data_IF_378305828464
#
_entry.id   IF_378305828464
#
_cell.length_a   1.000
_cell.length_b   1.000
_cell.length_c   1.000
_cell.angle_alpha   90.00
_cell.angle_beta   90.00
_cell.angle_gamma   90.00
#
_symmetry.space_group_name_H-M   'P 1'
#
loop_
_entity.id
_entity.type
_entity.pdbx_description
1 polymer ?
#
# COMPACT_ATOMS: atom_id res chain seq x y z
N UNK A 1 -8.55 -27.73 17.85
CA UNK A 1 -10.07 -28.25 18.10
C UNK A 1 -9.56 -27.93 20.18
N UNK A 2 -9.67 -26.68 20.66
CA UNK A 2 -9.73 -26.15 21.58
C UNK A 2 -10.17 -24.36 21.90
N UNK A 3 -11.87 -24.70 22.28
CA UNK A 3 -12.09 -23.86 22.71
C UNK A 3 -11.82 -23.02 23.81
N UNK A 4 -11.10 -21.72 23.90
CA UNK A 4 -10.83 -21.40 24.89
C UNK A 4 -11.83 -19.73 24.76
N UNK A 5 -13.14 -20.36 24.55
CA UNK A 5 -13.59 -18.84 25.25
C UNK A 5 -14.04 -18.90 26.50
N UNK A 6 -13.28 -18.62 27.23
CA UNK A 6 -13.67 -18.18 28.58
C UNK A 6 -14.59 -17.06 28.81
N UNK A 7 -16.02 -17.61 28.97
CA UNK A 7 -16.96 -16.37 29.48
C UNK A 7 -16.66 -15.85 30.51
N UNK A 8 -16.23 -14.60 30.54
CA UNK A 8 -16.04 -13.98 31.58
C UNK A 8 -17.03 -13.11 31.95
N UNK A 9 -17.39 -13.14 33.36
CA UNK A 9 -18.80 -12.66 34.18
C UNK A 9 -18.88 -11.38 33.99
N UNK A 10 -20.12 -10.60 33.33
CA UNK A 10 -20.68 -9.43 33.16
C UNK A 10 -21.29 -9.80 31.96
N UNK A 11 -22.79 -9.61 32.01
CA UNK A 11 -23.75 -10.07 30.97
C UNK A 11 -23.80 -9.32 29.67
N UNK A 12 -22.93 -9.16 29.15
CA UNK A 12 -22.44 -8.36 27.64
C UNK A 12 -22.13 -8.90 26.48
N UNK A 13 -23.00 -8.22 25.47
CA UNK A 13 -22.76 -8.67 24.17
C UNK A 13 -21.41 -8.52 23.45
N UNK A 14 -21.04 -9.49 22.96
CA UNK A 14 -20.04 -9.56 22.03
C UNK A 14 -19.50 -7.92 21.31
N UNK A 15 -18.20 -8.05 21.55
CA UNK A 15 -17.85 -6.21 20.59
C UNK A 15 -18.01 -6.30 19.37
N UNK A 16 -18.48 -7.45 18.62
CA UNK A 16 -18.28 -7.26 17.37
C UNK A 16 -20.50 -7.38 17.22
N UNK A 17 -21.27 -7.51 18.16
CA UNK A 17 -22.24 -7.17 18.30
C UNK A 17 -23.02 -6.07 18.77
N UNK A 18 -22.17 -5.79 19.83
CA UNK A 18 -22.51 -4.49 19.68
C UNK A 18 -22.25 -3.38 18.95
N UNK A 19 -20.86 -3.57 18.45
CA UNK A 19 -20.75 -3.49 16.93
C UNK A 19 -21.84 -2.63 15.98
N UNK A 20 -22.10 -3.83 16.01
CA UNK A 20 -23.20 -4.30 14.68
C UNK A 20 -24.74 -3.15 15.36
N UNK A 21 -24.86 -3.83 16.22
CA UNK A 21 -26.03 -2.95 17.27
C UNK A 21 -25.46 -1.42 16.69
N UNK A 22 -24.82 -0.61 16.58
CA UNK A 22 -24.75 1.41 16.56
C UNK A 22 -25.92 2.09 16.46
N UNK A 23 -25.73 1.09 14.38
CA UNK A 23 -26.48 1.80 13.55
C UNK A 23 -28.34 1.52 14.51
N UNK A 24 -28.63 0.67 14.05
CA UNK A 24 -29.94 0.68 14.86
C UNK A 24 -30.69 1.15 15.93
N UNK A 25 -29.70 0.88 16.78
CA UNK A 25 -29.74 1.83 17.67
C UNK A 25 -29.71 3.72 17.99
N UNK A 26 -28.82 4.40 17.03
CA UNK A 26 -28.99 5.54 16.50
C UNK A 26 -30.26 6.01 15.53
N UNK A 27 -30.39 5.03 15.06
CA UNK A 27 -31.41 5.03 14.23
C UNK A 27 -32.71 5.54 14.94
N UNK A 28 -33.29 3.88 16.11
CA UNK A 28 -34.21 4.34 16.71
C UNK A 28 -34.39 5.71 17.63
N UNK A 29 -33.20 5.80 17.94
CA UNK A 29 -33.24 7.23 18.85
C UNK A 29 -33.48 8.20 18.08
N UNK A 30 -33.05 8.55 16.71
CA UNK A 30 -33.46 9.62 16.20
C UNK A 30 -34.89 9.93 15.66
N UNK A 31 -35.45 8.43 15.41
CA UNK A 31 -36.89 7.97 15.13
C UNK A 31 -37.58 8.52 16.61
N UNK A 32 -37.33 8.81 17.69
CA UNK A 32 -37.34 8.93 18.76
C UNK A 32 -37.37 10.47 19.19
N UNK A 33 -36.09 10.78 18.37
CA UNK A 33 -36.31 12.90 18.38
C UNK A 33 -36.95 13.24 17.76
N UNK A 34 -37.52 12.83 16.36
CA UNK A 34 -38.45 13.37 15.26
C UNK A 34 -39.77 13.41 15.61
N UNK A 35 -40.16 12.37 16.76
CA UNK A 35 -41.57 12.46 17.36
C UNK A 35 -41.46 12.67 19.02
N UNK A 36 -40.02 14.05 19.31
CA UNK A 36 -40.21 15.13 20.35
C UNK A 36 -40.44 13.89 21.82
N UNK A 37 -40.24 12.35 21.56
CA UNK A 37 -40.55 11.73 22.83
C UNK A 37 -38.73 10.95 23.02
N UNK A 38 -37.55 11.92 23.06
CA UNK A 38 -36.18 11.41 23.71
C UNK A 38 -36.42 11.54 24.41
N UNK A 39 -35.82 10.99 25.53
CA UNK A 39 -35.37 11.89 27.04
C UNK A 39 -34.15 10.81 27.00
N UNK A 40 -33.24 11.34 28.21
CA UNK A 40 -31.59 11.31 28.60
C UNK A 40 -31.68 9.81 29.21
N UNK A 41 -32.86 9.48 29.63
CA UNK A 41 -33.09 8.14 29.72
C UNK A 41 -32.81 6.97 28.61
N UNK A 42 -33.41 7.10 27.40
CA UNK A 42 -33.81 6.42 26.04
C UNK A 42 -31.64 6.31 25.79
N UNK A 43 -31.24 7.57 26.13
CA UNK A 43 -30.13 7.51 25.64
C UNK A 43 -28.82 6.90 26.51
N UNK A 44 -29.37 6.75 27.83
CA UNK A 44 -28.89 6.02 28.97
C UNK A 44 -28.77 4.47 28.54
N UNK A 45 -29.85 4.15 28.61
CA UNK A 45 -30.42 2.66 28.15
C UNK A 45 -29.63 2.40 26.76
N UNK A 46 -29.32 3.09 25.57
CA UNK A 46 -28.49 2.98 24.87
C UNK A 46 -27.41 2.95 24.83
N UNK A 47 -26.55 3.78 25.64
CA UNK A 47 -25.23 4.37 26.30
C UNK A 47 -24.71 2.42 27.23
N UNK A 48 -25.53 2.24 28.05
CA UNK A 48 -25.26 0.95 28.73
C UNK A 48 -24.66 -0.46 27.96
N UNK A 49 -26.28 -0.86 26.86
CA UNK A 49 -26.24 -1.54 26.48
C UNK A 49 -25.23 -1.64 25.18
N UNK A 50 -24.59 -1.02 24.46
CA UNK A 50 -23.35 -0.73 23.59
C UNK A 50 -22.13 -0.57 24.22
N UNK A 51 -22.22 -0.56 25.71
CA UNK A 51 -20.62 -0.23 26.45
C UNK A 51 -20.37 1.06 26.02
N UNK A 52 -20.65 2.15 25.83
CA UNK A 52 -20.28 3.43 25.52
C UNK A 52 -20.91 4.52 26.39
N UNK A 53 -19.90 5.77 26.47
CA UNK A 53 -20.45 6.46 27.41
C UNK A 53 -21.93 7.68 26.74
N UNK A 54 -22.81 8.00 27.70
CA UNK A 54 -24.10 8.80 26.99
C UNK A 54 -23.92 10.26 26.34
N UNK A 55 -22.48 10.96 26.45
CA UNK A 55 -21.44 11.19 25.64
C UNK A 55 -21.05 10.99 24.03
N UNK A 56 -20.71 9.87 24.29
CA UNK A 56 -20.63 9.41 22.76
C UNK A 56 -21.90 9.25 22.21
N UNK A 57 -22.81 8.82 22.49
CA UNK A 57 -24.29 8.48 21.81
C UNK A 57 -24.48 10.00 21.57
N UNK A 58 -24.72 10.68 22.14
CA UNK A 58 -25.12 12.19 21.44
C UNK A 58 -24.21 12.33 21.04
N UNK A 59 -22.72 12.44 20.67
CA UNK A 59 -22.23 12.81 19.58
C UNK A 59 -22.45 11.88 18.31
N UNK A 60 -23.15 10.37 18.86
CA UNK A 60 -23.35 9.99 17.37
C UNK A 60 -24.30 10.70 16.97
N UNK A 61 -25.63 11.05 17.57
CA UNK A 61 -27.20 11.65 17.58
C UNK A 61 -26.95 13.00 16.28
N UNK A 62 -25.77 13.90 16.87
CA UNK A 62 -25.17 15.05 16.45
C UNK A 62 -25.19 14.86 15.16
N UNK A 63 -24.14 13.77 15.17
CA UNK A 63 -23.13 13.65 13.42
C UNK A 63 -24.21 13.32 12.56
N UNK A 64 -24.70 12.09 13.03
CA UNK A 64 -26.74 11.03 12.24
C UNK A 64 -27.51 12.47 11.85
N UNK A 65 -27.72 13.64 12.27
CA UNK A 65 -28.64 14.17 11.91
C UNK A 65 -28.37 15.15 10.77
N UNK A 66 -26.79 15.17 10.18
CA UNK A 66 -26.23 16.00 9.18
C UNK A 66 -25.68 15.21 8.53
N UNK A 67 -25.74 13.59 8.44
CA UNK A 67 -25.13 12.85 7.46
C UNK A 67 -26.33 11.49 7.66
N UNK A 68 -26.55 10.72 7.16
CA UNK A 68 -27.47 9.70 6.56
C UNK A 68 -26.82 8.50 7.10
N UNK A 69 -25.17 8.54 6.16
CA UNK A 69 -23.89 7.51 6.37
C UNK A 69 -23.46 7.48 7.90
N UNK A 70 -23.77 8.72 8.58
CA UNK A 70 -23.03 8.57 10.37
C UNK A 70 -24.32 7.45 10.93
N UNK A 71 -25.11 7.70 10.29
CA UNK A 71 -26.71 6.74 11.25
C UNK A 71 -26.51 5.40 10.75
N UNK A 72 -25.82 5.00 9.68
CA UNK A 72 -25.39 3.47 9.03
C UNK A 72 -24.60 3.24 9.93
N UNK A 73 -23.68 4.12 10.28
CA UNK A 73 -22.43 3.52 11.37
C UNK A 73 -21.83 4.35 12.36
N UNK A 74 -22.45 4.27 13.05
CA UNK A 74 -22.03 5.37 14.41
C UNK A 74 -20.77 5.54 15.14
N UNK A 75 -20.37 5.85 14.67
CA UNK A 75 -18.24 6.13 15.47
C UNK A 75 -17.85 5.28 14.84
N UNK A 76 -18.20 4.59 13.73
CA UNK A 76 -17.25 4.78 12.52
C UNK A 76 -15.99 5.70 12.13
N UNK A 77 -14.99 6.06 11.90
CA UNK A 77 -14.56 7.29 11.56
C UNK A 77 -15.29 7.72 9.99
N UNK A 78 -15.83 9.22 9.89
CA UNK A 78 -16.19 9.14 9.06
C UNK A 78 -15.78 8.88 7.77
N UNK A 79 -16.73 8.39 6.51
CA UNK A 79 -15.59 8.66 5.38
C UNK A 79 -14.94 9.79 5.19
N UNK A 80 -15.74 11.28 5.76
CA UNK A 80 -14.93 12.72 5.70
C UNK A 80 -13.58 12.57 6.02
N UNK A 81 -13.68 11.50 7.57
CA UNK A 81 -12.14 11.45 8.06
C UNK A 81 -11.33 10.59 6.95
N UNK A 82 -12.06 10.35 5.58
CA UNK A 82 -11.22 9.80 4.83
C UNK A 82 -9.55 10.60 4.56
N UNK A 83 -9.06 9.63 5.42
CA UNK A 83 -7.30 10.06 5.06
C UNK A 83 -6.92 10.59 3.43
N UNK A 84 -6.02 11.59 4.16
CA UNK A 84 -5.86 12.18 3.04
C UNK A 84 -4.80 11.54 2.20
N UNK A 85 -5.25 11.18 0.44
CA UNK A 85 -3.85 10.39 -0.39
C UNK A 85 -3.91 10.65 -1.40
N UNK A 86 -2.16 10.33 -1.74
CA UNK A 86 -1.52 11.42 -2.88
C UNK A 86 -2.50 11.12 -4.10
N UNK A 87 -3.04 12.42 -4.67
CA UNK A 87 -4.01 12.58 -5.73
C UNK A 87 -3.05 12.44 -7.02
N UNK A 88 -3.64 12.14 -8.28
CA UNK A 88 -2.96 12.75 -9.20
C UNK A 88 -1.96 13.87 -9.69
N UNK A 89 -2.80 14.70 -9.06
CA UNK A 89 -3.09 16.28 -9.53
C UNK A 89 -1.65 16.60 -7.91
N UNK A 90 -1.79 16.39 -6.94
CA UNK A 90 -0.76 16.68 -5.94
C UNK A 90 0.44 15.69 -6.75
N UNK A 91 0.69 14.23 -7.04
CA UNK A 91 2.13 13.64 -7.78
C UNK A 91 2.30 14.30 -8.60
N UNK A 92 1.44 15.22 -9.74
CA UNK A 92 1.93 16.17 -10.98
C UNK A 92 2.58 17.49 -9.72
N UNK A 93 2.57 18.06 -8.93
CA UNK A 93 2.94 19.09 -8.35
C UNK A 93 4.15 18.57 -7.26
N UNK A 94 4.15 17.31 -6.90
CA UNK A 94 5.54 17.04 -6.56
C UNK A 94 6.72 16.75 -7.65
N UNK A 95 6.03 16.43 -8.59
CA UNK A 95 7.03 16.35 -9.64
C UNK A 95 7.60 17.78 -10.62
N UNK A 96 6.30 18.67 -10.76
CA UNK A 96 7.02 20.24 -10.76
C UNK A 96 8.04 20.62 -9.78
N UNK A 97 7.94 20.66 -8.30
CA UNK A 97 8.36 21.08 -7.25
C UNK A 97 9.34 20.13 -6.76
N UNK A 98 9.98 19.18 -8.06
CA UNK A 98 11.14 18.12 -7.38
C UNK A 98 10.68 16.99 -5.83
N UNK A 99 10.49 17.22 -5.84
CA UNK A 99 9.74 16.41 -4.31
C UNK A 99 10.06 17.81 -3.27
N UNK A 100 9.77 18.86 -3.37
CA UNK A 100 9.62 19.63 -2.61
C UNK A 100 8.38 19.79 -1.64
N UNK A 101 8.27 19.37 -0.83
CA UNK A 101 6.96 19.21 0.32
C UNK A 101 6.40 20.63 0.37
N UNK A 102 7.21 21.48 1.15
CA UNK A 102 6.98 22.57 1.42
C UNK A 102 6.46 23.89 0.11
N UNK A 103 6.97 23.57 -0.85
CA UNK A 103 6.16 24.26 -2.29
C UNK A 103 5.26 24.22 -2.44
N UNK A 104 5.19 22.80 -2.55
CA UNK A 104 3.77 21.97 -2.63
C UNK A 104 2.47 22.14 -2.14
N UNK A 105 2.82 22.64 -0.69
CA UNK A 105 1.56 22.97 0.35
C UNK A 105 1.26 24.23 0.19
N UNK A 106 2.21 24.75 -0.39
CA UNK A 106 2.08 26.73 -0.39
C UNK A 106 1.08 26.60 -1.88
N UNK A 107 1.19 26.16 -2.89
CA UNK A 107 0.58 26.04 -4.03
C UNK A 107 -0.32 25.03 -3.61
N UNK A 108 -0.91 24.18 -2.73
CA UNK A 108 -2.14 23.76 -2.60
C UNK A 108 -2.97 25.08 -1.66
N UNK A 109 -2.50 25.37 -0.79
CA UNK A 109 -2.83 26.53 0.39
C UNK A 109 -3.70 27.68 -1.01
N UNK A 110 -2.99 28.12 -1.84
CA UNK A 110 -3.29 28.85 -2.85
C UNK A 110 -4.33 28.32 -3.83
N UNK A 111 -4.25 27.10 -3.74
CA UNK A 111 -5.19 26.32 -4.88
C UNK A 111 -6.24 26.71 -4.31
N UNK A 112 -6.84 25.63 -3.02
CA UNK A 112 -7.70 25.64 -1.93
C UNK A 112 -8.39 26.87 -1.71
N UNK A 113 -7.57 28.24 -1.20
CA UNK A 113 -8.07 29.24 -1.56
C UNK A 113 -8.79 30.37 -2.65
N UNK A 114 -8.39 29.55 -3.82
CA UNK A 114 -9.79 29.86 -5.34
C UNK A 114 -10.74 28.92 -5.62
N UNK A 115 -10.86 27.96 -4.75
CA UNK A 115 -11.87 27.46 -4.95
C UNK A 115 -13.47 28.03 -4.27
N UNK A 116 -14.67 27.54 -4.92
CA UNK A 116 -15.62 28.22 -4.35
C UNK A 116 -16.51 27.18 -4.35
N UNK A 117 -17.17 27.00 -3.17
CA UNK A 117 -16.47 27.29 -1.71
C UNK A 117 -15.21 26.90 -1.85
N UNK A 118 -14.46 27.97 -1.35
CA UNK A 118 -13.16 27.80 -0.23
C UNK A 118 -12.68 26.44 0.10
N UNK A 119 -12.03 25.59 -0.20
CA UNK A 119 -11.94 24.38 0.00
C UNK A 119 -10.23 24.26 1.77
N UNK A 120 -10.28 23.54 2.75
CA UNK A 120 -9.47 23.30 3.13
C UNK A 120 -8.29 22.97 2.86
N UNK A 121 -7.49 23.36 2.35
CA UNK A 121 -5.82 22.61 2.01
C UNK A 121 -5.56 21.76 3.42
N UNK A 122 -4.66 21.03 2.67
CA UNK A 122 -3.88 19.69 3.77
C UNK A 122 -3.18 20.22 5.01
N UNK A 123 -2.84 20.20 5.95
CA UNK A 123 -1.42 20.43 7.02
C UNK A 123 -0.11 19.97 6.56
N UNK A 124 0.47 20.42 6.51
CA UNK A 124 1.85 20.19 5.90
C UNK A 124 2.67 18.50 6.93
N UNK A 125 2.31 18.84 8.11
CA UNK A 125 2.24 17.35 8.81
C UNK A 125 1.01 15.82 8.43
N UNK A 126 0.36 16.58 7.62
CA UNK A 126 -0.97 15.31 6.89
C UNK A 126 -0.25 14.83 5.49
N UNK A 127 0.26 16.36 5.03
CA UNK A 127 1.15 15.91 3.57
C UNK A 127 2.21 14.82 3.72
N UNK A 128 2.83 15.47 4.67
CA UNK A 128 4.41 14.59 4.82
C UNK A 128 4.12 13.02 5.57
N UNK A 129 2.89 12.94 6.35
CA UNK A 129 2.31 11.22 6.72
C UNK A 129 1.80 10.56 5.26
N UNK A 130 1.22 11.27 4.12
CA UNK A 130 0.36 10.72 3.11
C UNK A 130 1.37 10.24 2.18
N UNK A 131 2.68 11.29 1.91
CA UNK A 131 4.02 11.15 1.20
C UNK A 131 4.36 9.89 1.69
N UNK A 132 4.93 9.64 2.58
CA UNK A 132 5.89 8.63 3.65
C UNK A 132 5.11 7.58 3.22
N UNK A 133 3.62 7.41 3.30
CA UNK A 133 2.40 5.98 3.01
C UNK A 133 2.09 5.68 1.17
N UNK A 134 1.63 6.62 0.80
CA UNK A 134 1.82 6.02 -0.72
C UNK A 134 2.66 6.24 -1.51
N UNK A 135 3.76 6.94 -1.05
CA UNK A 135 5.11 7.14 -2.30
C UNK A 135 6.04 5.97 -1.77
N UNK A 136 6.92 5.01 -2.88
CA UNK A 136 7.65 4.23 -2.28
C UNK A 136 8.98 5.17 -2.29
N UNK A 137 9.82 4.51 -1.38
CA UNK A 137 11.21 5.45 -1.35
C UNK A 137 11.93 5.52 -2.52
N UNK A 138 11.45 4.41 -3.58
CA UNK A 138 12.27 4.70 -4.99
C UNK A 138 11.64 5.79 -5.87
N UNK A 139 10.11 5.82 -5.52
CA UNK A 139 9.35 7.04 -6.12
C UNK A 139 9.89 8.42 -5.32
N UNK A 140 9.86 8.45 -4.49
CA UNK A 140 10.66 9.84 -3.53
C UNK A 140 11.75 9.72 -3.73
N UNK A 141 12.52 9.39 -4.16
CA UNK A 141 14.04 9.49 -4.31
C UNK A 141 13.88 10.09 -5.89
N UNK A 142 13.37 9.24 -7.02
CA UNK A 142 12.97 9.73 -8.39
C UNK A 142 12.69 11.03 -8.42
N UNK A 143 11.33 11.68 -7.26
CA UNK A 143 10.97 12.97 -7.75
C UNK A 143 12.31 14.30 -6.99
N UNK A 144 13.47 13.99 -6.49
CA UNK A 144 14.54 14.92 -6.11
C UNK A 144 15.68 14.95 -6.70
N UNK A 145 15.72 13.34 -7.41
CA UNK A 145 17.19 12.98 -7.82
C UNK A 145 17.10 12.21 -9.24
N UNK A 146 16.03 12.09 -10.00
CA UNK A 146 15.56 11.88 -11.15
C UNK A 146 15.59 10.26 -11.08
N UNK A 147 15.51 9.30 -12.28
CA UNK A 147 15.65 8.23 -12.58
C UNK A 147 16.78 7.60 -12.05
N UNK A 148 18.19 7.98 -11.96
CA UNK A 148 19.31 7.53 -11.65
C UNK A 148 19.54 7.22 -9.68
N UNK A 149 18.72 7.88 -9.54
CA UNK A 149 18.25 8.11 -8.05
C UNK A 149 17.08 7.39 -7.39
N UNK A 150 15.98 6.91 -8.56
CA UNK A 150 15.39 6.34 -8.36
C UNK A 150 15.77 4.62 -8.44
N UNK A 151 16.28 4.28 -9.39
CA UNK A 151 16.88 3.19 -9.75
C UNK A 151 17.64 2.34 -8.42
N UNK A 152 18.05 3.23 -7.24
CA UNK A 152 19.02 3.09 -6.49
C UNK A 152 18.45 2.53 -5.33
N UNK A 153 16.95 2.05 -5.66
CA UNK A 153 15.95 1.28 -4.63
C UNK A 153 14.91 0.81 -5.58
N UNK A 154 15.29 -0.11 -7.12
CA UNK A 154 15.09 -0.65 -7.74
C UNK A 154 15.64 -2.15 -7.37
N UNK A 155 14.87 -3.27 -6.90
CA UNK A 155 15.63 -4.31 -6.89
C UNK A 155 16.59 -5.02 -7.83
N UNK A 156 17.44 -4.55 -8.24
CA UNK A 156 17.90 -5.45 -9.82
C UNK A 156 18.47 -6.71 -9.07
N UNK A 157 18.39 -7.81 -10.15
CA UNK A 157 19.50 -9.20 -9.44
C UNK A 157 18.23 -9.79 -8.44
N UNK A 158 17.30 -9.64 -7.98
CA UNK A 158 16.44 -10.36 -7.07
C UNK A 158 16.11 -11.87 -8.21
N UNK A 159 16.31 -12.78 -7.63
CA UNK A 159 15.78 -14.12 -8.55
C UNK A 159 14.47 -14.62 -7.15
N UNK A 160 13.12 -14.56 -8.19
CA UNK A 160 12.18 -15.37 -7.30
C UNK A 160 12.57 -16.31 -6.19
N UNK A 161 11.96 -16.55 -5.05
CA UNK A 161 12.42 -17.26 -4.32
C UNK A 161 11.77 -19.21 -4.74
N UNK A 162 12.53 -19.38 -5.25
CA UNK A 162 12.66 -20.65 -5.74
C UNK A 162 12.96 -22.39 -5.32
N UNK A 163 12.51 -23.24 -5.60
CA UNK A 163 12.89 -24.68 -4.51
C UNK A 163 14.43 -24.62 -4.59
N UNK A 164 14.93 -25.69 -3.66
CA UNK A 164 16.28 -26.11 -3.89
C UNK A 164 16.09 -27.12 -4.68
N UNK A 165 17.09 -26.59 -5.80
CA UNK A 165 17.65 -27.47 -7.14
C UNK A 165 16.58 -27.48 -8.25
N UNK A 166 15.62 -26.07 -7.89
CA UNK A 166 15.05 -25.60 -9.36
C UNK A 166 15.18 -24.80 -10.40
N UNK A 167 16.99 -24.52 -10.26
CA UNK A 167 17.57 -24.29 -11.38
C UNK A 167 19.14 -24.46 -10.99
N UNK A 168 19.70 -25.51 -12.15
CA UNK A 168 21.76 -25.72 -12.10
C UNK A 168 21.70 -24.69 -13.15
N UNK A 169 22.69 -23.82 -12.69
CA UNK A 169 23.64 -23.20 -13.53
C UNK A 169 25.19 -23.26 -12.99
N UNK A 170 25.56 -23.83 -14.38
CA UNK A 170 26.80 -24.40 -13.90
C UNK A 170 27.51 -23.10 -14.36
N UNK A 171 28.22 -22.69 -13.71
CA UNK A 171 29.51 -22.10 -14.43
C UNK A 171 31.06 -22.63 -14.73
N UNK A 172 31.78 -22.06 -16.17
CA UNK A 172 33.23 -22.53 -16.10
C UNK A 172 33.99 -21.42 -15.88
N UNK A 173 34.74 -22.06 -15.31
CA UNK A 173 36.45 -21.36 -14.91
C UNK A 173 37.42 -22.07 -15.23
N UNK A 174 37.62 -20.92 -16.08
CA UNK A 174 39.16 -21.83 -16.55
C UNK A 174 40.49 -21.54 -15.67
N UNK A 175 40.63 -22.13 -14.75
CA UNK A 175 41.71 -22.24 -13.95
C UNK A 175 43.26 -21.80 -14.02
N UNK A 176 44.15 -20.94 -14.29
CA UNK A 176 45.02 -20.27 -15.10
C UNK A 176 46.28 -21.08 -14.16
N UNK A 177 46.49 -22.36 -14.10
CA UNK A 177 46.95 -23.69 -13.58
C UNK A 177 47.68 -24.16 -14.05
N UNK A 178 49.45 -24.34 -13.59
CA UNK A 178 50.36 -24.91 -14.63
C UNK A 178 49.92 -26.30 -13.99
N UNK A 179 49.73 -27.93 -15.27
CA UNK A 179 49.98 -28.84 -14.40
C UNK A 179 50.59 -29.45 -15.42
N UNK A 180 51.78 -30.42 -14.68
CA UNK A 180 52.71 -30.98 -15.01
C UNK A 180 52.11 -32.50 -15.83
N UNK A 181 52.45 -32.32 -17.11
CA UNK A 181 52.11 -33.41 -17.47
C UNK A 181 53.37 -34.17 -18.71
N UNK A 182 53.68 -35.63 -17.61
CA UNK A 182 55.25 -36.33 -18.37
C UNK A 182 56.24 -35.66 -17.91
N UNK A 183 55.84 -35.19 -16.86
CA UNK A 183 57.84 -34.32 -16.64
C UNK A 183 57.96 -32.90 -16.86
N UNK A 184 56.76 -32.00 -17.47
CA UNK A 184 56.80 -30.85 -18.32
C UNK A 184 55.15 -30.25 -17.64
N UNK A 185 56.05 -28.78 -17.57
CA UNK A 185 54.73 -28.04 -16.70
C UNK A 185 53.86 -27.70 -18.33
N UNK A 186 52.51 -27.62 -18.39
CA UNK A 186 52.05 -27.01 -19.23
C UNK A 186 50.60 -26.15 -18.60
N UNK A 187 50.45 -25.31 -18.78
CA UNK A 187 49.25 -24.00 -19.16
C UNK A 187 48.36 -24.70 -20.26
N UNK A 188 47.10 -24.47 -19.71
CA UNK A 188 45.96 -24.77 -20.81
C UNK A 188 45.16 -23.35 -20.93
N UNK A 189 46.50 -22.67 -22.34
CA UNK A 189 45.90 -21.71 -22.74
C UNK A 189 47.40 -20.81 -23.11
N UNK A 190 48.51 -21.27 -23.47
CA UNK A 190 49.55 -20.88 -24.76
C UNK A 190 48.64 -20.48 -26.11
N UNK A 191 49.41 -19.32 -27.15
CA UNK A 191 48.75 -19.54 -27.76
C UNK A 191 49.21 -19.68 -29.20
N UNK A 192 50.00 -21.14 -28.95
CA UNK A 192 50.79 -21.91 -29.63
C UNK A 192 50.76 -23.04 -30.19
N UNK A 193 49.31 -23.90 -29.97
CA UNK A 193 49.21 -24.72 -30.23
C UNK A 193 48.31 -25.25 -31.43
N UNK A 194 48.38 -26.13 -32.25
CA UNK A 194 47.87 -25.91 -33.56
C UNK A 194 46.45 -26.98 -33.53
N UNK A 195 45.86 -27.51 -32.25
CA UNK A 195 45.22 -28.36 -32.32
C UNK A 195 43.53 -27.99 -31.20
N UNK A 196 42.88 -27.92 -32.08
CA UNK A 196 41.30 -27.71 -32.40
C UNK A 196 40.68 -26.86 -32.93
N UNK A 197 40.66 -27.56 -34.72
CA UNK A 197 39.88 -27.33 -35.44
C UNK A 197 38.66 -28.51 -35.47
N UNK A 198 38.21 -28.05 -34.57
CA UNK A 198 37.33 -29.20 -34.09
C UNK A 198 35.40 -28.43 -34.40
N UNK A 199 35.23 -28.68 -36.01
CA UNK A 199 34.24 -28.72 -35.99
C UNK A 199 32.80 -28.27 -35.33
N UNK A 200 32.38 -26.98 -36.06
CA UNK A 200 30.69 -26.14 -35.71
C UNK A 200 30.22 -27.40 -36.33
N UNK A 201 29.39 -27.94 -35.50
CA UNK A 201 27.69 -28.31 -36.10
C UNK A 201 26.94 -28.19 -35.53
N UNK A 202 25.98 -27.66 -36.60
CA UNK A 202 24.89 -26.78 -36.29
C UNK A 202 23.73 -27.57 -36.02
N UNK A 203 23.21 -27.96 -34.75
CA UNK A 203 21.94 -28.39 -34.27
C UNK A 203 21.61 -27.69 -32.59
N UNK A 204 20.96 -26.87 -33.01
CA UNK A 204 19.39 -26.67 -32.08
C UNK A 204 18.94 -25.63 -31.57
N UNK A 205 17.89 -25.42 -32.30
CA UNK A 205 16.59 -24.57 -32.13
C UNK A 205 16.85 -23.58 -30.83
N UNK A 206 17.30 -22.24 -31.10
CA UNK A 206 16.70 -20.84 -31.03
C UNK A 206 14.78 -21.08 -30.69
N UNK A 207 14.86 -21.66 -29.79
CA UNK A 207 13.11 -21.06 -29.64
C UNK A 207 13.02 -19.53 -29.17
N UNK A 208 12.40 -19.42 -30.46
CA UNK A 208 12.04 -17.39 -30.64
C UNK A 208 10.94 -17.70 -29.31
N UNK A 209 11.14 -16.72 -28.61
CA UNK A 209 9.87 -16.60 -27.29
C UNK A 209 9.37 -15.39 -28.49
N UNK A 210 8.35 -15.71 -28.98
CA UNK A 210 7.56 -14.57 -29.30
C UNK A 210 6.71 -13.69 -27.98
N UNK A 211 7.24 -12.07 -28.00
CA UNK A 211 6.77 -10.97 -27.69
C UNK A 211 4.92 -11.08 -28.04
N UNK A 212 4.11 -11.79 -27.21
CA UNK A 212 3.01 -11.26 -27.73
C UNK A 212 2.24 -10.20 -27.23
N UNK A 213 2.82 -8.58 -27.77
CA UNK A 213 2.13 -7.27 -27.16
C UNK A 213 0.44 -7.52 -27.87
N UNK A 214 -0.06 -8.25 -26.26
CA UNK A 214 -2.03 -7.99 -26.52
C UNK A 214 -2.42 -6.45 -26.36
N UNK A 215 -2.37 -6.03 -27.86
CA UNK A 215 -3.00 -4.86 -28.29
C UNK A 215 -4.62 -5.39 -28.13
N UNK A 216 -5.31 -5.09 -26.87
CA UNK A 216 -6.88 -4.81 -26.86
C UNK A 216 -7.47 -3.95 -27.78
N UNK A 217 -8.25 -3.69 -28.60
CA UNK A 217 -9.31 -3.20 -29.91
C UNK A 217 -10.21 -2.84 -28.30
N UNK A 218 -10.76 -1.66 -28.35
CA UNK A 218 -12.23 -1.51 -27.90
C UNK A 218 -13.04 -1.61 -28.85
N UNK A 219 -14.23 -2.12 -28.68
CA UNK A 219 -15.48 -1.69 -29.66
C UNK A 219 -16.36 -0.17 -29.02
#
# INVERSE_FOLDING_TARGET
>A
MEDGDAVRADGGLPAASRTALRGPAVRRLLALRAGKKLTAGHVRVAADALGVSERTVWRWLAAAQSDETAAAYPGARSRADARFTITPEVRGLLALWKGNVRAVHRELVVRAARQSPPADAPSLTTLHRAIRRDLTPGERAGLAGGERAARKHDVFWARPRGWRNQVWETDHMQAPVLVDVEGRARSRGSPGSPTARRTRSPVSRSHRCEFSFGAGRAR
#
